data_IF_416869961765
#
_entry.id   IF_416869961765
#
_cell.length_a   1.000
_cell.length_b   1.000
_cell.length_c   1.000
_cell.angle_alpha   90.00
_cell.angle_beta   90.00
_cell.angle_gamma   90.00
#
_symmetry.space_group_name_H-M   'P 1'
#
loop_
_entity.id
_entity.type
_entity.pdbx_description
1 polymer ?
#
# COMPACT_ATOMS: atom_id res chain seq x y z
N UNK A 1 7.76 -55.96 -32.91
CA UNK A 1 9.28 -55.38 -33.09
C UNK A 1 9.41 -54.94 -34.27
N UNK A 2 9.94 -53.22 -34.04
CA UNK A 2 10.38 -52.54 -33.51
C UNK A 2 10.06 -50.96 -33.31
N UNK A 3 9.87 -50.48 -32.38
CA UNK A 3 9.47 -49.07 -31.82
C UNK A 3 10.85 -48.33 -31.84
N UNK A 4 11.55 -47.68 -32.72
CA UNK A 4 12.90 -46.16 -32.56
C UNK A 4 11.97 -45.15 -32.70
N UNK A 5 11.07 -44.32 -32.06
CA UNK A 5 10.74 -42.95 -32.27
C UNK A 5 11.46 -42.39 -31.39
N UNK A 6 13.00 -41.90 -32.12
CA UNK A 6 14.06 -40.90 -31.50
C UNK A 6 13.48 -39.69 -30.96
N UNK A 7 13.26 -39.81 -29.50
CA UNK A 7 12.60 -37.79 -28.92
C UNK A 7 14.27 -37.56 -28.59
N UNK A 8 14.61 -36.59 -29.45
CA UNK A 8 15.30 -35.62 -29.41
C UNK A 8 14.26 -34.36 -28.43
N UNK A 9 15.01 -34.54 -26.95
CA UNK A 9 14.80 -33.59 -25.81
C UNK A 9 15.80 -32.58 -26.06
N UNK A 10 14.99 -31.49 -26.82
CA UNK A 10 15.32 -30.20 -26.82
C UNK A 10 15.56 -29.74 -25.65
N UNK A 11 16.49 -29.44 -24.99
CA UNK A 11 16.28 -28.74 -23.63
C UNK A 11 16.41 -27.04 -23.70
N UNK A 12 15.37 -26.86 -22.97
CA UNK A 12 15.27 -24.77 -23.53
C UNK A 12 15.68 -24.08 -22.02
N UNK A 13 16.88 -23.78 -21.66
CA UNK A 13 17.34 -23.51 -20.68
C UNK A 13 16.60 -21.73 -20.79
N UNK A 14 15.54 -21.71 -19.71
CA UNK A 14 15.04 -20.65 -19.16
C UNK A 14 15.86 -19.49 -18.43
N UNK A 15 16.81 -18.66 -18.75
CA UNK A 15 17.51 -18.04 -18.14
C UNK A 15 16.58 -16.96 -17.43
N UNK A 16 16.43 -16.87 -16.15
CA UNK A 16 15.48 -15.92 -15.49
C UNK A 16 16.56 -15.19 -14.95
N UNK A 17 16.49 -14.05 -15.47
CA UNK A 17 17.42 -12.78 -14.51
C UNK A 17 17.05 -12.37 -13.39
N UNK A 18 17.38 -12.08 -12.37
CA UNK A 18 16.85 -11.44 -11.35
C UNK A 18 16.89 -10.02 -11.23
N UNK A 19 15.60 -9.42 -11.79
CA UNK A 19 15.98 -7.81 -11.60
C UNK A 19 16.18 -7.21 -10.02
N UNK A 20 16.87 -6.87 -9.61
CA UNK A 20 16.85 -6.17 -8.53
C UNK A 20 15.95 -5.04 -8.12
N UNK A 21 14.86 -5.38 -7.82
CA UNK A 21 13.96 -4.55 -7.01
C UNK A 21 14.45 -3.54 -5.98
N UNK A 22 15.13 -2.55 -6.62
CA UNK A 22 15.50 -1.71 -5.62
C UNK A 22 14.46 -0.48 -4.51
N UNK A 23 14.26 -1.75 -3.52
CA UNK A 23 13.63 -0.86 -2.77
C UNK A 23 14.75 0.74 -1.54
N UNK A 24 14.14 1.67 -2.54
CA UNK A 24 14.80 2.05 -1.73
C UNK A 24 14.52 2.46 -0.58
N UNK A 25 14.87 3.50 0.44
CA UNK A 25 14.70 3.79 1.65
C UNK A 25 13.38 4.31 2.22
N UNK A 26 13.19 3.19 2.67
CA UNK A 26 11.50 3.66 3.12
C UNK A 26 11.55 3.85 4.13
N UNK A 27 11.22 5.58 4.23
CA UNK A 27 11.37 6.59 5.36
C UNK A 27 10.67 5.97 6.67
N UNK A 28 11.93 6.05 7.21
CA UNK A 28 11.47 5.11 8.58
C UNK A 28 9.88 5.99 9.48
N UNK A 29 9.58 7.20 8.81
CA UNK A 29 8.31 8.23 9.36
C UNK A 29 6.59 7.48 8.69
N UNK A 30 7.16 6.74 7.80
CA UNK A 30 6.44 5.60 7.18
C UNK A 30 5.45 4.68 8.21
N UNK A 31 6.15 4.22 10.00
CA UNK A 31 5.85 3.22 10.34
C UNK A 31 4.33 3.92 11.42
N UNK A 32 4.64 5.19 11.80
CA UNK A 32 3.66 5.86 12.84
C UNK A 32 3.41 7.20 12.42
N UNK A 33 2.07 7.87 12.62
CA UNK A 33 1.42 8.61 12.27
C UNK A 33 2.45 10.13 12.90
N UNK A 34 2.53 11.42 11.84
CA UNK A 34 3.51 12.40 12.40
C UNK A 34 2.76 12.73 13.65
N UNK A 35 3.37 13.08 14.61
CA UNK A 35 3.21 14.02 15.38
C UNK A 35 2.79 15.32 15.12
N UNK A 36 1.39 15.33 15.87
CA UNK A 36 0.74 16.69 15.50
C UNK A 36 0.45 17.27 16.70
N UNK A 37 -0.62 18.90 16.95
CA UNK A 37 -1.01 19.29 18.33
C UNK A 37 -2.85 19.03 17.82
N UNK A 38 -3.54 19.21 18.96
CA UNK A 38 -5.04 19.04 18.80
C UNK A 38 -5.63 19.36 17.91
N UNK A 39 -4.94 20.35 16.61
CA UNK A 39 -5.43 21.23 15.91
C UNK A 39 -5.29 20.66 14.48
N UNK A 40 -4.29 19.88 14.60
CA UNK A 40 -3.30 18.95 13.40
C UNK A 40 -4.17 17.91 12.94
N UNK A 41 -4.48 18.08 11.21
CA UNK A 41 -5.80 17.71 10.49
C UNK A 41 -4.43 16.07 9.98
N UNK A 42 -4.95 15.30 9.91
CA UNK A 42 -4.86 14.26 9.11
C UNK A 42 -5.89 13.39 7.90
N UNK A 43 -5.08 13.61 6.69
CA UNK A 43 -6.15 13.86 5.58
C UNK A 43 -5.92 12.26 5.05
N UNK A 44 -7.45 11.69 4.97
CA UNK A 44 -7.28 10.27 4.84
C UNK A 44 -8.33 10.20 3.27
N UNK A 45 -7.97 9.20 2.75
CA UNK A 45 -8.78 9.45 1.26
C UNK A 45 -9.43 8.36 1.52
N UNK A 46 -10.76 8.16 0.84
CA UNK A 46 -12.00 7.62 1.21
C UNK A 46 -12.09 6.85 -0.67
N UNK A 47 -11.81 5.98 -0.51
CA UNK A 47 -11.97 4.95 -2.35
C UNK A 47 -13.72 4.87 -1.92
N UNK A 48 -14.39 5.58 -3.14
CA UNK A 48 -15.77 5.69 -3.37
C UNK A 48 -16.27 4.75 -3.83
N UNK A 49 -17.45 3.99 -3.19
CA UNK A 49 -18.41 2.75 -3.46
C UNK A 49 -18.86 3.22 -4.71
N UNK A 50 -19.35 2.73 -5.56
CA UNK A 50 -19.66 3.67 -7.07
C UNK A 50 -21.02 3.63 -6.28
N UNK A 51 -21.61 4.93 -6.86
CA UNK A 51 -23.23 5.06 -6.78
C UNK A 51 -22.75 6.19 -5.83
N UNK A 52 -21.91 6.15 -4.79
CA UNK A 52 -21.76 6.95 -3.65
C UNK A 52 -21.33 8.34 -4.42
N UNK A 53 -21.59 9.41 -3.50
CA UNK A 53 -21.54 10.69 -4.03
C UNK A 53 -20.48 11.19 -2.47
N UNK A 54 -19.24 10.68 -2.16
CA UNK A 54 -18.68 11.00 -1.46
C UNK A 54 -17.36 12.00 -1.44
N UNK A 55 -17.17 12.61 -0.70
CA UNK A 55 -15.81 13.45 -0.59
C UNK A 55 -14.47 12.53 -0.80
N UNK A 56 -13.85 12.40 -1.83
CA UNK A 56 -12.49 11.48 -1.93
C UNK A 56 -11.24 11.45 -1.25
N UNK A 57 -11.32 12.81 -0.48
CA UNK A 57 -9.91 13.04 0.74
C UNK A 57 -11.21 13.58 1.69
N UNK A 58 -10.89 13.16 3.35
CA UNK A 58 -11.70 13.23 4.75
C UNK A 58 -10.21 14.09 5.37
N UNK A 59 -10.26 14.76 5.95
CA UNK A 59 -8.96 16.33 6.97
C UNK A 59 -9.86 15.91 8.39
N UNK A 60 -9.25 15.54 9.21
CA UNK A 60 -9.83 15.85 10.49
C UNK A 60 -8.84 15.25 11.54
N UNK A 61 -9.13 15.89 12.47
CA UNK A 61 -7.83 15.85 13.92
C UNK A 61 -8.17 14.60 14.32
N UNK A 62 -6.79 13.74 15.10
CA UNK A 62 -7.05 13.02 16.18
C UNK A 62 -8.15 12.56 16.90
N UNK A 63 -9.21 13.35 17.69
CA UNK A 63 -10.30 13.44 17.69
C UNK A 63 -11.38 13.27 17.36
N UNK A 64 -11.25 13.59 16.22
CA UNK A 64 -12.68 13.59 14.81
C UNK A 64 -12.79 11.86 14.31
N UNK A 65 -11.52 11.60 14.05
CA UNK A 65 -11.81 10.41 13.51
C UNK A 65 -11.59 9.32 14.82
N UNK A 66 -11.34 9.71 16.05
CA UNK A 66 -11.92 8.83 16.86
C UNK A 66 -12.69 8.80 17.22
N UNK A 67 -13.83 9.79 16.81
CA UNK A 67 -15.48 9.61 16.88
C UNK A 67 -15.79 8.79 15.62
N UNK A 68 -15.58 9.24 14.65
CA UNK A 68 -15.60 7.13 13.34
C UNK A 68 -15.55 6.30 13.91
N UNK A 69 -14.48 6.01 15.04
CA UNK A 69 -14.00 4.72 15.44
C UNK A 69 -12.51 4.33 14.79
N UNK A 70 -11.72 5.32 13.93
CA UNK A 70 -10.87 5.57 13.36
C UNK A 70 -9.52 5.68 14.42
N UNK A 71 -8.69 4.47 14.71
CA UNK A 71 -7.45 4.84 15.04
C UNK A 71 -6.11 5.78 14.41
N UNK A 72 -6.12 6.89 14.75
CA UNK A 72 -4.77 6.90 12.78
C UNK A 72 -3.56 6.83 13.74
N UNK A 73 -3.09 5.98 14.79
CA UNK A 73 -1.78 5.53 14.80
C UNK A 73 -1.87 4.28 14.78
N UNK A 74 -3.17 3.25 14.58
CA UNK A 74 -3.18 2.34 14.08
C UNK A 74 -3.08 1.88 12.61
N UNK A 75 -3.97 2.99 12.02
CA UNK A 75 -4.27 2.92 10.75
C UNK A 75 -3.41 3.42 9.62
N UNK A 76 -2.13 3.95 10.19
CA UNK A 76 -1.02 5.12 9.48
C UNK A 76 -0.67 4.02 9.12
N UNK A 77 0.01 2.58 9.94
CA UNK A 77 0.83 1.89 9.29
C UNK A 77 0.58 1.24 7.78
N UNK A 78 -0.98 0.85 7.92
CA UNK A 78 -1.40 0.13 6.90
C UNK A 78 -1.63 1.41 5.38
N UNK A 79 -2.36 2.59 5.68
CA UNK A 79 -3.12 3.33 4.87
C UNK A 79 -2.47 4.38 4.59
N UNK A 80 -1.52 5.30 5.18
CA UNK A 80 -0.75 5.84 5.02
C UNK A 80 -0.55 7.29 4.43
N UNK A 81 -1.19 8.46 4.53
CA UNK A 81 -1.87 9.58 4.36
C UNK A 81 -1.07 11.10 5.07
N UNK A 82 -1.54 11.59 4.28
CA UNK A 82 -0.60 12.87 4.68
C UNK A 82 -1.41 14.08 5.44
N UNK A 83 -0.05 14.45 6.42
CA UNK A 83 -0.53 16.09 7.00
C UNK A 83 -0.79 17.20 6.39
N UNK A 84 -1.28 18.10 6.87
CA UNK A 84 -1.94 19.15 6.25
C UNK A 84 -1.51 19.93 7.41
N UNK A 85 -0.63 21.11 7.78
CA UNK A 85 -0.50 22.57 8.89
C UNK A 85 -1.07 23.63 8.27
#
# INVERSE_FOLDING_TARGET
MDHRITLAAAAAAIIIAPCPAAAGPQDEHMRAAPSGDETTRYCMKIEPVTGTRVERIKCWTRAEWKDQGVDVDAEWAAEGVRVIK
#
